data_IF_239415145978
#
_entry.id   IF_239415145978
#
_cell.length_a   1.000
_cell.length_b   1.000
_cell.length_c   1.000
_cell.angle_alpha   90.00
_cell.angle_beta   90.00
_cell.angle_gamma   90.00
#
_symmetry.space_group_name_H-M   'P 1'
#
loop_
_entity.id
_entity.type
_entity.pdbx_description
1 polymer ?
#
# COMPACT_ATOMS: atom_id res chain seq x y z
N UNK A 1 -9.22 16.58 -14.52
CA UNK A 1 -9.22 16.24 -12.89
C UNK A 1 -8.03 15.42 -13.44
N UNK A 2 -6.34 15.41 -12.33
CA UNK A 2 -5.96 14.06 -12.38
C UNK A 2 -6.32 13.49 -12.11
N UNK A 3 -5.62 11.87 -12.50
CA UNK A 3 -6.46 10.70 -12.46
C UNK A 3 -5.97 10.34 -10.90
N UNK A 4 -6.34 9.93 -10.22
CA UNK A 4 -6.41 9.61 -8.58
C UNK A 4 -6.16 8.39 -9.08
N UNK A 5 -4.67 7.67 -8.44
CA UNK A 5 -3.88 6.64 -8.24
C UNK A 5 -3.49 5.70 -7.06
N UNK A 6 -4.02 4.63 -6.76
CA UNK A 6 -3.47 4.19 -5.54
C UNK A 6 -2.22 3.19 -5.78
N UNK A 7 -1.29 3.51 -4.86
CA UNK A 7 -0.27 2.64 -5.09
C UNK A 7 -0.14 1.71 -3.93
N UNK A 8 0.25 0.14 -4.29
CA UNK A 8 0.56 -0.98 -3.13
C UNK A 8 2.30 -1.10 -3.81
N UNK A 9 3.03 -1.40 -2.91
CA UNK A 9 4.83 -1.83 -2.71
C UNK A 9 4.93 -2.45 -1.98
N UNK A 10 5.06 -4.02 -2.40
CA UNK A 10 5.05 -4.67 -1.87
C UNK A 10 6.15 -5.29 -1.92
N UNK A 11 7.18 -6.42 -0.97
CA UNK A 11 8.15 -7.04 -0.44
C UNK A 11 8.39 -7.61 -0.96
N UNK A 12 9.27 -7.62 -2.09
CA UNK A 12 9.96 -8.95 -3.15
C UNK A 12 10.70 -10.18 -2.89
N UNK A 13 11.16 -9.59 -1.74
CA UNK A 13 11.64 -10.93 -0.76
C UNK A 13 10.21 -12.09 -0.61
N UNK A 14 9.24 -11.47 -0.05
CA UNK A 14 8.23 -12.20 0.16
C UNK A 14 7.59 -12.47 -0.78
N UNK A 15 7.12 -11.48 -2.08
CA UNK A 15 6.68 -12.12 -3.30
C UNK A 15 7.27 -12.88 -4.20
N UNK A 16 8.59 -13.03 -4.05
CA UNK A 16 8.93 -14.26 -4.17
C UNK A 16 8.86 -15.62 -3.98
N UNK A 17 8.51 -15.66 -2.49
CA UNK A 17 8.80 -16.84 -1.46
C UNK A 17 7.18 -17.00 -1.07
N UNK A 18 6.68 -16.56 -0.93
CA UNK A 18 4.90 -16.70 -0.32
C UNK A 18 4.23 -17.05 -1.84
N UNK A 19 3.15 -17.82 -1.13
CA UNK A 19 1.58 -18.29 -1.78
C UNK A 19 1.32 -16.99 -2.41
N UNK A 20 0.78 -16.90 -3.89
CA UNK A 20 0.31 -15.82 -4.20
C UNK A 20 -0.87 -15.09 -3.87
N UNK A 21 -1.84 -16.31 -2.88
CA UNK A 21 -3.22 -15.86 -1.98
C UNK A 21 -2.52 -15.15 -0.82
N UNK A 22 -1.63 -15.84 -0.08
CA UNK A 22 -1.23 -14.96 1.35
C UNK A 22 -0.91 -13.10 0.84
N UNK A 23 0.08 -13.16 -0.50
CA UNK A 23 0.76 -11.87 -0.89
C UNK A 23 -0.57 -11.13 -0.84
N UNK A 24 -1.43 -11.32 -1.83
CA UNK A 24 -2.82 -10.49 -2.17
C UNK A 24 -3.43 -10.12 -0.53
N UNK A 25 -3.75 -11.19 -0.03
CA UNK A 25 -4.41 -10.90 1.53
C UNK A 25 -4.05 -9.80 2.31
N UNK A 26 -2.45 -9.62 2.39
CA UNK A 26 -1.48 -8.66 3.08
C UNK A 26 -2.00 -7.68 2.21
N UNK A 27 -1.66 -7.19 0.93
CA UNK A 27 -1.90 -6.21 -0.12
C UNK A 27 -3.28 -5.67 0.45
N UNK A 28 -4.26 -6.22 0.45
CA UNK A 28 -5.95 -6.19 0.87
C UNK A 28 -5.97 -6.07 2.28
N UNK A 29 -5.27 -6.14 3.25
CA UNK A 29 -5.03 -5.51 4.31
C UNK A 29 -4.65 -4.24 4.31
N UNK A 30 -3.81 -4.05 3.73
CA UNK A 30 -2.57 -2.61 3.81
C UNK A 30 -3.67 -1.88 2.88
N UNK A 31 -4.80 -1.84 1.66
CA UNK A 31 -5.25 -1.38 1.25
C UNK A 31 -6.92 -0.46 2.08
N UNK A 32 -6.59 -1.68 2.73
CA UNK A 32 -8.30 -1.59 3.55
C UNK A 32 -8.07 -0.75 4.81
N UNK A 33 -7.05 -1.16 5.42
CA UNK A 33 -6.16 -0.39 6.34
C UNK A 33 -6.04 1.14 6.08
N UNK A 34 -5.47 1.58 5.04
CA UNK A 34 -4.92 3.28 4.77
C UNK A 34 -5.97 3.58 4.15
N UNK A 35 -7.25 3.40 3.37
CA UNK A 35 -8.19 4.03 3.34
C UNK A 35 -8.84 4.48 4.52
N UNK A 36 -9.22 3.10 5.66
CA UNK A 36 -10.10 3.63 6.97
C UNK A 36 -9.36 4.78 7.70
N UNK A 37 -8.01 4.68 7.48
CA UNK A 37 -6.81 5.74 8.18
C UNK A 37 -7.23 7.19 7.84
N UNK A 38 -7.47 7.16 6.07
CA UNK A 38 -7.24 8.42 5.43
C UNK A 38 -7.94 8.63 4.38
N UNK A 39 -9.52 8.73 5.05
CA UNK A 39 -10.35 9.28 3.94
C UNK A 39 -11.15 10.67 4.06
N UNK A 40 -9.97 11.15 3.49
CA UNK A 40 -10.10 12.40 2.93
C UNK A 40 -10.96 12.87 1.83
N UNK A 41 -10.87 13.89 1.19
CA UNK A 41 -11.59 14.56 -0.14
C UNK A 41 -11.32 13.41 -1.46
N UNK A 42 -9.81 13.23 -1.70
CA UNK A 42 -9.52 12.59 -2.75
C UNK A 42 -9.79 11.11 -2.52
N UNK A 43 -9.89 10.77 -1.56
CA UNK A 43 -9.94 9.41 -1.08
C UNK A 43 -11.43 8.82 -1.37
N UNK A 44 -12.23 10.14 -1.18
CA UNK A 44 -13.93 9.90 -1.15
C UNK A 44 -14.06 10.01 -3.01
N UNK A 45 -13.31 10.78 -3.20
CA UNK A 45 -13.51 11.08 -5.11
C UNK A 45 -13.06 10.15 -5.57
N UNK A 46 -11.73 9.12 -5.26
CA UNK A 46 -11.36 7.48 -5.67
C UNK A 46 -12.40 6.67 -5.62
N UNK A 47 -13.12 6.82 -4.39
CA UNK A 47 -14.69 5.51 -4.22
C UNK A 47 -16.00 6.21 -5.32
N UNK A 48 -16.09 7.32 -5.61
CA UNK A 48 -17.23 7.72 -6.28
C UNK A 48 -17.35 7.07 -7.75
N UNK A 49 -16.31 6.26 -8.30
CA UNK A 49 -16.43 5.50 -9.51
C UNK A 49 -15.68 4.27 -9.07
N UNK A 50 -16.07 3.52 -8.38
CA UNK A 50 -16.21 2.06 -8.04
C UNK A 50 -15.53 1.21 -9.40
N UNK A 51 -15.99 1.03 -10.40
CA UNK A 51 -16.05 0.24 -11.20
C UNK A 51 -14.23 0.91 -12.21
N UNK A 52 -13.64 2.59 -12.05
CA UNK A 52 -12.83 2.79 -12.67
C UNK A 52 -11.59 2.75 -11.40
N UNK A 53 -11.56 2.58 -10.46
CA UNK A 53 -10.43 2.66 -9.40
C UNK A 53 -8.78 2.05 -10.18
N UNK A 54 -8.07 3.38 -10.14
CA UNK A 54 -6.84 2.87 -10.76
C UNK A 54 -5.73 2.38 -9.32
N UNK A 55 -5.35 1.07 -9.58
CA UNK A 55 -4.07 0.99 -8.82
C UNK A 55 -3.22 0.12 -9.07
N UNK A 56 -1.72 0.66 -8.81
CA UNK A 56 -0.40 0.09 -9.51
C UNK A 56 0.37 -0.33 -7.96
N UNK A 57 0.51 -1.63 -8.40
CA UNK A 57 1.28 -2.26 -7.78
C UNK A 57 2.81 -2.21 -7.98
N UNK A 58 3.79 -2.24 -7.22
CA UNK A 58 5.13 -2.19 -7.39
C UNK A 58 5.90 -2.59 -6.30
N UNK A 59 7.18 -3.13 -6.86
CA UNK A 59 7.97 -4.15 -5.76
C UNK A 59 8.85 -2.99 -5.02
N UNK A 60 9.10 -3.74 -4.16
CA UNK A 60 10.41 -2.93 -3.39
C UNK A 60 11.32 -4.19 -3.40
N UNK A 61 12.94 -4.20 -3.78
CA UNK A 61 13.74 -5.47 -4.12
C UNK A 61 13.81 -6.04 -2.69
N UNK A 62 14.01 -5.26 -1.48
CA UNK A 62 13.75 -6.17 -0.20
C UNK A 62 13.48 -5.55 0.97
N UNK A 63 13.25 -6.31 2.19
CA UNK A 63 12.61 -5.92 3.46
C UNK A 63 13.21 -4.28 3.57
N UNK A 64 14.36 -4.32 3.84
CA UNK A 64 15.20 -3.42 4.46
C UNK A 64 14.80 -1.94 3.46
N UNK A 65 14.70 -2.00 2.06
CA UNK A 65 13.82 -0.75 1.23
C UNK A 65 12.93 -0.92 1.36
N UNK A 66 11.92 -1.54 1.36
CA UNK A 66 10.55 -1.27 1.82
C UNK A 66 10.63 -0.33 3.33
N UNK A 67 11.09 -0.40 4.07
CA UNK A 67 11.37 0.04 5.23
C UNK A 67 11.40 1.25 5.16
N UNK A 68 13.05 1.25 4.62
CA UNK A 68 13.46 3.12 3.99
C UNK A 68 12.14 3.67 3.66
N UNK A 69 11.53 3.36 2.70
CA UNK A 69 10.32 4.03 1.79
C UNK A 69 9.41 4.42 2.76
N UNK A 70 9.25 3.09 3.68
CA UNK A 70 7.96 3.99 4.70
C UNK A 70 8.64 4.98 5.42
N UNK A 71 9.47 4.95 5.85
CA UNK A 71 10.30 6.18 6.65
C UNK A 71 10.36 7.50 5.55
N UNK A 72 10.94 7.69 4.31
CA UNK A 72 10.52 8.40 3.56
C UNK A 72 9.11 8.76 3.39
N UNK A 73 8.16 7.95 3.37
CA UNK A 73 6.98 8.84 3.03
C UNK A 73 6.41 9.26 4.16
N UNK A 74 6.78 8.83 5.07
CA UNK A 74 6.42 9.63 6.80
C UNK A 74 6.95 11.19 6.58
N UNK A 75 8.62 11.19 6.44
CA UNK A 75 9.19 12.38 6.67
C UNK A 75 8.70 13.13 5.59
N UNK A 76 8.04 12.82 4.26
CA UNK A 76 7.44 14.01 3.50
C UNK A 76 5.70 13.92 3.88
N UNK A 77 5.20 13.44 5.17
CA UNK A 77 3.94 13.09 5.22
C UNK A 77 3.03 12.75 4.37
N UNK A 78 3.21 11.81 3.40
CA UNK A 78 3.00 11.15 2.61
C UNK A 78 2.00 9.83 3.39
N UNK A 79 0.75 9.89 3.21
CA UNK A 79 -0.42 8.82 4.35
C UNK A 79 -0.49 7.31 3.54
N UNK A 80 0.69 6.89 4.48
CA UNK A 80 0.22 5.63 3.88
C UNK A 80 0.14 4.61 5.13
N UNK A 81 0.04 3.44 4.86
CA UNK A 81 -0.20 2.06 5.62
C UNK A 81 1.09 1.14 5.60
N UNK A 82 2.00 1.12 6.63
CA UNK A 82 3.04 -0.18 6.15
C UNK A 82 2.16 -1.08 7.37
N UNK A 83 1.63 -1.95 6.43
CA UNK A 83 1.93 -3.60 6.68
C UNK A 83 2.23 -4.48 7.06
N UNK A 84 2.42 -4.98 8.48
CA UNK A 84 3.46 -5.81 8.87
C UNK A 84 2.62 -7.26 9.73
N UNK A 85 2.75 -8.16 9.02
CA UNK A 85 2.21 -10.00 9.35
C UNK A 85 2.63 -10.05 10.83
N UNK A 86 1.77 -10.28 11.63
CA UNK A 86 2.24 -10.81 12.78
C UNK A 86 2.05 -12.63 12.94
N UNK A 87 2.81 -13.39 13.70
CA UNK A 87 3.44 -13.08 15.11
C UNK A 87 5.28 -12.61 14.49
N UNK A 88 5.34 -12.59 13.28
CA UNK A 88 6.42 -12.31 12.87
C UNK A 88 7.51 -10.89 12.80
N UNK A 89 6.48 -10.32 13.04
CA UNK A 89 6.63 -9.01 12.85
C UNK A 89 7.31 -8.24 11.00
N UNK A 90 7.13 -8.70 10.33
CA UNK A 90 7.35 -9.06 9.15
C UNK A 90 6.79 -7.96 8.04
N UNK A 91 7.58 -7.15 7.84
CA UNK A 91 6.90 -5.81 6.75
C UNK A 91 6.27 -6.47 5.27
N UNK A 92 5.18 -6.70 4.71
CA UNK A 92 4.95 -7.64 3.78
C UNK A 92 4.45 -6.08 2.53
N UNK A 93 4.42 -5.23 3.00
CA UNK A 93 3.64 -4.13 1.58
C UNK A 93 3.56 -2.60 2.52
N UNK A 94 3.35 -1.97 1.59
CA UNK A 94 2.94 -0.62 1.68
C UNK A 94 1.66 -0.49 1.17
N UNK A 95 0.65 0.34 1.16
CA UNK A 95 0.12 0.69 0.60
C UNK A 95 -0.40 2.72 0.85
N UNK A 96 -0.15 3.44 -0.19
CA UNK A 96 -0.65 4.86 -0.08
C UNK A 96 -1.99 5.09 0.04
N UNK A 97 -2.82 6.33 0.85
CA UNK A 97 -4.13 6.48 0.05
C UNK A 97 -3.89 6.92 -1.25
N UNK A 98 -5.62 7.35 -2.11
CA UNK A 98 -5.04 7.65 -3.29
C UNK A 98 -4.49 9.12 -3.61
N UNK A 99 -3.53 9.44 -4.54
CA UNK A 99 -3.22 10.80 -4.91
C UNK A 99 -3.28 10.77 -5.72
N UNK A 100 -3.04 11.98 -6.88
CA UNK A 100 -3.70 12.76 -7.92
C UNK A 100 -2.06 12.08 -8.98
#
# INVERSE_FOLDING_TARGET
>A
MAKLVQYIIVNGEIAKTWPKGALIAQCCHAVAAVNHLFSDTETAEYFSDLDNMHKVVLEAPTASKLVDLGELLQQNEIKHKVWIEQPENLPTCIALKPYP
#
